data_IF_574435063206
#
_entry.id   IF_574435063206
#
_cell.length_a   1.000
_cell.length_b   1.000
_cell.length_c   1.000
_cell.angle_alpha   90.00
_cell.angle_beta   90.00
_cell.angle_gamma   90.00
#
_symmetry.space_group_name_H-M   'P 1'
#
loop_
_entity.id
_entity.type
_entity.pdbx_description
1 polymer ?
#
# COMPACT_ATOMS: atom_id res chain seq x y z
N UNK A 1 40.09 -58.83 -35.15
CA UNK A 1 38.58 -59.88 -34.71
C UNK A 1 38.37 -59.25 -33.67
N UNK A 2 37.28 -58.73 -33.36
CA UNK A 2 36.19 -58.10 -32.35
C UNK A 2 36.17 -58.96 -31.04
N UNK A 3 36.07 -58.53 -29.72
CA UNK A 3 35.45 -58.71 -28.63
C UNK A 3 35.24 -57.95 -27.64
N UNK A 4 34.85 -56.56 -27.45
CA UNK A 4 33.74 -56.25 -26.55
C UNK A 4 33.86 -56.73 -25.48
N UNK A 5 33.79 -55.93 -24.44
CA UNK A 5 33.34 -56.16 -22.78
C UNK A 5 32.57 -54.88 -22.65
N UNK A 6 31.27 -55.37 -21.79
CA UNK A 6 30.07 -54.65 -21.48
C UNK A 6 30.29 -53.55 -20.23
N UNK A 7 30.37 -51.98 -20.61
CA UNK A 7 30.43 -51.63 -19.52
C UNK A 7 28.85 -50.66 -19.23
N UNK A 8 28.25 -51.49 -18.25
CA UNK A 8 26.98 -51.16 -17.92
C UNK A 8 27.11 -49.60 -17.22
N UNK A 9 27.39 -48.33 -17.46
CA UNK A 9 26.70 -47.42 -16.82
C UNK A 9 25.39 -46.58 -17.54
N UNK A 10 24.65 -46.97 -16.09
CA UNK A 10 23.42 -46.46 -16.19
C UNK A 10 23.76 -45.19 -15.89
N UNK A 11 23.38 -44.22 -16.89
CA UNK A 11 22.91 -42.70 -16.85
C UNK A 11 21.63 -42.67 -15.69
N UNK A 12 22.00 -42.59 -14.11
CA UNK A 12 21.26 -41.90 -13.03
C UNK A 12 20.56 -40.53 -14.20
N UNK A 13 19.77 -40.67 -14.60
CA UNK A 13 18.85 -39.63 -14.28
C UNK A 13 18.15 -38.47 -12.89
N UNK A 14 19.57 -38.08 -13.09
CA UNK A 14 18.88 -37.37 -11.63
C UNK A 14 18.10 -36.55 -11.78
N UNK A 15 17.02 -36.58 -11.32
CA UNK A 15 15.65 -36.20 -11.50
C UNK A 15 15.96 -35.12 -10.12
N UNK A 16 17.05 -34.10 -10.44
CA UNK A 16 16.71 -33.29 -9.32
C UNK A 16 15.96 -32.27 -9.69
N UNK A 17 15.26 -31.73 -8.87
CA UNK A 17 14.23 -30.48 -9.27
C UNK A 17 14.87 -29.36 -9.31
N UNK A 18 14.62 -28.88 -10.45
CA UNK A 18 15.19 -27.83 -10.95
C UNK A 18 14.16 -26.33 -10.20
N UNK A 19 15.36 -26.70 -9.12
CA UNK A 19 15.16 -24.90 -8.33
C UNK A 19 16.11 -23.87 -9.03
N UNK A 20 15.39 -23.57 -10.39
CA UNK A 20 16.36 -22.47 -11.23
C UNK A 20 15.65 -20.85 -9.87
N UNK A 21 16.79 -20.44 -9.43
CA UNK A 21 15.89 -19.11 -8.83
C UNK A 21 15.05 -18.39 -9.91
N UNK A 22 13.61 -17.79 -9.47
CA UNK A 22 13.24 -17.70 -10.61
C UNK A 22 13.67 -16.17 -10.81
N UNK A 23 14.32 -15.62 -11.70
CA UNK A 23 14.72 -14.53 -12.34
C UNK A 23 14.18 -13.52 -11.78
N UNK A 24 12.84 -13.55 -12.60
CA UNK A 24 11.99 -12.71 -12.58
C UNK A 24 11.87 -12.63 -10.69
N UNK A 25 11.61 -12.83 -9.88
CA UNK A 25 11.35 -12.86 -8.62
C UNK A 25 12.47 -12.00 -7.91
N UNK A 26 14.25 -12.68 -8.60
CA UNK A 26 14.87 -11.82 -7.84
C UNK A 26 15.11 -10.28 -8.10
N UNK A 27 14.84 -10.23 -9.47
CA UNK A 27 15.12 -8.82 -10.16
C UNK A 27 14.03 -7.80 -9.43
N UNK A 28 12.58 -8.48 -9.20
CA UNK A 28 12.02 -7.65 -8.80
C UNK A 28 12.01 -7.41 -7.32
N UNK A 29 12.56 -8.42 -6.35
CA UNK A 29 12.88 -7.98 -5.27
C UNK A 29 14.51 -7.19 -4.87
N UNK A 30 15.20 -7.53 -5.57
CA UNK A 30 16.46 -6.09 -6.02
C UNK A 30 15.62 -4.38 -6.29
N UNK A 31 14.50 -4.86 -7.31
CA UNK A 31 14.08 -3.53 -7.82
C UNK A 31 13.16 -2.73 -6.77
N UNK A 32 12.41 -3.96 -5.75
CA UNK A 32 11.96 -3.28 -4.24
C UNK A 32 12.66 -2.76 -3.48
N UNK A 33 14.20 -3.47 -3.17
CA UNK A 33 15.23 -3.12 -2.30
C UNK A 33 15.95 -2.21 -2.93
N UNK A 34 16.00 -1.52 -4.20
CA UNK A 34 16.39 -0.02 -4.49
C UNK A 34 15.70 1.23 -4.35
N UNK A 35 14.63 0.99 -4.88
CA UNK A 35 13.17 1.87 -4.01
C UNK A 35 13.08 2.40 -2.95
N UNK A 36 13.45 0.80 -1.83
CA UNK A 36 13.57 0.86 -0.60
C UNK A 36 14.80 1.59 0.28
N UNK A 37 15.44 2.06 -0.59
CA UNK A 37 16.86 2.60 -0.24
C UNK A 37 16.83 3.79 0.29
N UNK A 38 17.20 4.65 1.60
CA UNK A 38 17.52 5.80 1.88
C UNK A 38 18.75 5.98 1.26
N UNK A 39 19.08 7.44 0.80
CA UNK A 39 20.58 7.91 -0.02
C UNK A 39 20.67 8.82 1.44
N UNK A 40 21.77 9.37 1.42
CA UNK A 40 22.90 10.22 2.43
C UNK A 40 21.72 11.74 2.28
N UNK A 41 21.34 12.09 1.05
CA UNK A 41 20.83 13.03 0.89
C UNK A 41 19.56 13.10 0.86
N UNK A 42 18.18 11.79 1.13
CA UNK A 42 17.38 11.45 1.68
C UNK A 42 17.23 11.46 3.21
N UNK A 43 18.59 10.92 3.88
CA UNK A 43 18.37 11.00 5.21
C UNK A 43 18.87 12.16 5.81
N UNK A 44 19.32 13.50 5.22
CA UNK A 44 19.45 14.83 5.57
C UNK A 44 18.02 15.65 5.21
N UNK A 45 17.01 14.96 4.92
CA UNK A 45 16.14 15.31 4.18
C UNK A 45 15.58 15.41 5.31
N UNK A 46 15.03 13.98 5.99
CA UNK A 46 14.46 13.38 6.82
C UNK A 46 14.64 14.43 8.32
N UNK A 47 16.17 14.03 8.50
CA UNK A 47 16.44 14.50 9.76
C UNK A 47 16.57 16.34 9.53
N UNK A 48 16.06 17.05 8.73
CA UNK A 48 15.61 18.37 8.47
C UNK A 48 14.20 18.94 9.35
N UNK A 49 13.30 17.68 9.32
CA UNK A 49 12.49 17.57 9.97
C UNK A 49 12.24 18.29 11.44
N UNK A 50 13.35 17.46 11.92
CA UNK A 50 13.31 17.70 13.48
C UNK A 50 14.05 18.83 14.15
N UNK A 51 14.31 19.37 15.49
CA UNK A 51 14.32 20.22 15.73
C UNK A 51 16.61 20.34 16.12
N UNK A 52 17.00 19.66 15.95
CA UNK A 52 18.30 18.92 16.08
C UNK A 52 18.78 18.53 14.56
N UNK A 53 19.00 18.44 13.21
CA UNK A 53 19.07 17.54 12.40
C UNK A 53 20.35 16.96 12.37
N UNK A 54 21.74 17.33 12.84
CA UNK A 54 22.80 17.36 13.49
C UNK A 54 22.44 15.85 14.46
N UNK A 55 22.04 16.06 15.03
CA UNK A 55 21.81 14.76 16.01
C UNK A 55 21.02 13.77 16.11
N UNK A 56 20.16 14.30 15.17
CA UNK A 56 19.17 12.99 14.34
C UNK A 56 19.80 12.08 13.63
N UNK A 57 20.95 12.72 12.60
CA UNK A 57 21.50 12.21 11.43
C UNK A 57 22.86 11.12 12.45
N UNK A 58 23.55 12.06 13.33
CA UNK A 58 24.34 10.98 14.40
C UNK A 58 23.85 9.57 15.36
N UNK A 59 22.65 9.94 15.13
CA UNK A 59 21.66 8.91 16.11
C UNK A 59 21.35 7.73 14.91
N UNK A 60 21.47 8.27 13.94
CA UNK A 60 20.74 7.28 12.96
C UNK A 60 22.78 6.89 12.19
N UNK A 61 23.71 7.19 12.08
CA UNK A 61 24.39 6.72 11.80
C UNK A 61 25.49 5.72 12.74
N UNK A 62 25.07 6.06 14.27
CA UNK A 62 25.09 4.86 14.82
C UNK A 62 24.11 3.85 14.96
N UNK A 63 22.98 3.94 14.58
CA UNK A 63 21.94 2.77 14.48
C UNK A 63 20.95 3.14 13.20
N UNK A 64 21.96 2.35 12.09
CA UNK A 64 21.34 2.75 10.59
C UNK A 64 19.84 2.15 10.40
N UNK A 65 19.86 0.53 11.62
CA UNK A 65 18.75 -0.28 11.44
C UNK A 65 17.91 0.09 12.32
N UNK A 66 17.68 1.05 13.05
CA UNK A 66 16.89 1.75 14.25
C UNK A 66 15.61 2.46 13.46
N UNK A 67 14.44 2.32 13.90
CA UNK A 67 13.55 2.92 12.90
C UNK A 67 13.44 4.62 13.97
N UNK A 68 13.35 5.41 13.34
CA UNK A 68 13.46 6.67 13.55
C UNK A 68 11.66 7.35 13.84
N UNK A 69 11.53 8.40 15.48
CA UNK A 69 10.60 8.85 15.06
C UNK A 69 10.79 10.77 15.10
N UNK A 70 10.19 11.28 14.13
CA UNK A 70 9.86 12.52 13.67
C UNK A 70 9.28 13.47 13.35
N UNK A 71 9.10 14.75 13.83
CA UNK A 71 8.01 15.37 13.88
C UNK A 71 7.46 15.56 12.37
N UNK A 72 6.15 16.39 12.44
CA UNK A 72 5.43 16.80 11.06
C UNK A 72 4.94 17.58 10.99
N UNK A 73 5.09 18.60 9.94
CA UNK A 73 4.33 20.02 9.73
C UNK A 73 5.61 21.22 9.47
N UNK A 74 6.91 20.25 9.51
CA UNK A 74 7.59 21.57 8.99
C UNK A 74 8.51 20.95 7.87
N UNK A 75 9.06 19.76 7.54
CA UNK A 75 9.38 19.37 6.18
C UNK A 75 8.35 19.08 5.57
N UNK A 76 7.65 18.12 6.03
CA UNK A 76 6.35 17.04 5.20
C UNK A 76 5.38 16.94 6.31
N UNK A 77 4.30 16.96 6.18
CA UNK A 77 3.33 16.14 6.22
C UNK A 77 2.89 14.77 6.14
N UNK A 78 2.50 13.98 7.11
CA UNK A 78 2.36 12.77 6.20
C UNK A 78 0.28 12.20 6.51
N UNK A 79 -0.30 11.69 5.55
CA UNK A 79 -1.48 11.03 5.44
C UNK A 79 -1.08 9.63 5.58
N UNK A 80 -1.67 8.84 6.57
CA UNK A 80 -1.86 7.81 6.88
C UNK A 80 -2.93 7.23 6.46
N UNK A 81 -2.98 6.12 5.60
CA UNK A 81 -4.01 5.35 4.85
C UNK A 81 -4.15 3.85 4.76
N UNK A 82 -5.04 3.64 4.92
CA UNK A 82 -5.46 1.75 4.63
C UNK A 82 -4.15 1.57 3.96
N UNK A 83 -3.44 0.18 3.91
CA UNK A 83 -2.42 -0.02 3.02
C UNK A 83 -3.31 -0.51 1.33
N UNK A 84 -4.65 -1.54 1.39
CA UNK A 84 -4.78 -1.56 0.21
C UNK A 84 -5.73 -0.38 -0.50
N UNK A 85 -6.00 0.73 0.25
CA UNK A 85 -6.83 2.10 -0.08
C UNK A 85 -5.35 2.74 -1.00
N UNK A 86 -4.34 2.24 -0.14
CA UNK A 86 -2.53 3.81 -0.30
C UNK A 86 -1.96 2.58 -1.66
N UNK A 87 -2.26 1.70 -1.66
CA UNK A 87 -1.69 1.21 -2.70
C UNK A 87 -1.95 1.29 -4.47
N UNK A 88 -3.24 1.55 -4.03
CA UNK A 88 -4.18 2.07 -5.25
C UNK A 88 -4.18 3.35 -5.28
N UNK A 89 -3.89 4.05 -4.62
CA UNK A 89 -3.13 5.51 -4.68
C UNK A 89 -2.33 5.79 -5.35
N UNK A 90 -1.33 4.90 -4.81
CA UNK A 90 0.22 5.22 -5.07
C UNK A 90 0.01 4.42 -6.54
N UNK A 91 -1.01 3.43 -6.95
CA UNK A 91 -0.72 3.37 -8.72
C UNK A 91 -0.81 4.10 -9.31
N UNK A 92 -2.32 5.41 -9.15
CA UNK A 92 -2.66 6.20 -10.29
C UNK A 92 -1.73 7.52 -9.88
N UNK A 93 -1.55 7.87 -8.33
CA UNK A 93 0.03 8.74 -8.89
C UNK A 93 1.02 8.47 -9.35
N UNK A 94 1.53 7.23 -9.73
CA UNK A 94 2.23 6.60 -10.35
C UNK A 94 2.04 6.76 -12.19
N UNK A 95 0.79 6.09 -11.98
CA UNK A 95 0.76 6.21 -13.74
C UNK A 95 -0.24 7.41 -14.74
N UNK A 96 -0.60 8.35 -13.63
CA UNK A 96 -1.36 9.10 -14.08
C UNK A 96 -1.56 10.61 -13.70
N UNK A 97 -0.18 10.71 -12.26
CA UNK A 97 -0.67 11.62 -11.28
C UNK A 97 0.91 12.30 -11.47
N UNK A 98 1.28 13.41 -10.62
CA UNK A 98 2.56 14.07 -10.91
C UNK A 98 3.59 13.30 -10.17
N UNK A 99 3.64 11.53 -9.73
CA UNK A 99 4.64 11.09 -8.87
C UNK A 99 3.65 11.10 -7.46
N UNK A 100 4.25 10.30 -6.36
CA UNK A 100 3.84 9.97 -5.27
C UNK A 100 4.67 10.50 -3.90
N UNK A 101 5.69 10.65 -4.37
CA UNK A 101 6.88 11.30 -3.43
C UNK A 101 7.26 9.46 -2.35
N UNK A 102 7.86 10.04 -1.06
CA UNK A 102 8.47 9.12 -0.48
C UNK A 102 7.08 8.81 0.67
N UNK A 103 7.37 6.99 -0.20
CA UNK A 103 5.75 6.15 0.78
C UNK A 103 6.74 5.43 1.62
N UNK A 104 6.03 4.95 2.80
CA UNK A 104 6.51 3.75 3.83
C UNK A 104 4.86 3.04 3.97
N UNK A 105 5.50 1.77 5.12
CA UNK A 105 4.13 1.29 5.47
C UNK A 105 4.73 1.12 6.89
N UNK A 106 3.62 0.85 7.73
CA UNK A 106 3.58 0.60 9.31
C UNK A 106 2.89 0.25 9.90
N UNK A 107 2.42 -0.87 10.27
CA UNK A 107 1.48 -1.12 10.94
C UNK A 107 0.00 -1.65 10.28
N UNK A 108 -0.08 -1.96 9.13
CA UNK A 108 -0.62 -2.52 8.06
C UNK A 108 -1.33 -0.91 7.32
N UNK A 109 -1.04 0.08 7.40
CA UNK A 109 -1.08 1.10 6.78
C UNK A 109 -0.07 1.89 6.14
N UNK A 110 -0.27 2.47 4.95
CA UNK A 110 0.85 3.66 4.38
C UNK A 110 0.94 5.01 4.36
N UNK A 111 2.03 5.18 5.05
CA UNK A 111 2.51 6.79 5.27
C UNK A 111 2.81 7.20 3.86
N UNK A 112 1.98 8.38 3.32
CA UNK A 112 2.27 8.74 2.46
C UNK A 112 2.45 10.46 2.97
N UNK A 113 3.91 10.82 2.77
CA UNK A 113 4.80 12.10 2.92
C UNK A 113 4.41 12.95 2.12
N UNK A 114 3.65 14.18 2.82
CA UNK A 114 2.98 15.54 1.73
C UNK A 114 3.46 16.49 1.90
N UNK A 115 3.06 17.81 1.05
CA UNK A 115 3.99 18.80 1.23
C UNK A 115 3.08 19.34 2.27
N UNK A 116 4.03 19.95 3.72
CA UNK A 116 3.95 21.05 4.91
C UNK A 116 2.24 21.76 4.65
N UNK A 117 1.39 21.57 5.56
CA UNK A 117 -0.04 22.38 5.19
C UNK A 117 -1.43 21.15 4.96
N UNK A 118 -0.89 20.06 3.96
CA UNK A 118 -1.41 18.82 3.51
C UNK A 118 -2.62 18.22 4.92
N UNK A 119 -1.85 18.07 5.82
CA UNK A 119 -2.66 17.49 6.88
C UNK A 119 -3.91 18.45 7.29
N UNK A 120 -4.01 19.49 7.40
CA UNK A 120 -4.85 20.72 8.04
C UNK A 120 -5.93 21.01 6.44
N UNK A 121 -5.49 20.72 5.45
CA UNK A 121 -6.53 21.11 4.12
C UNK A 121 -7.10 19.99 3.76
N UNK A 122 -6.39 18.83 3.48
CA UNK A 122 -6.75 17.22 2.76
C UNK A 122 -8.21 17.21 3.63
N UNK A 123 -8.40 16.91 5.33
CA UNK A 123 -9.75 16.46 5.53
C UNK A 123 -10.52 17.20 5.20
N UNK A 124 -10.35 18.66 5.24
CA UNK A 124 -11.86 19.47 4.50
C UNK A 124 -12.34 19.38 2.93
N UNK A 125 -11.07 19.26 2.47
CA UNK A 125 -11.05 18.95 0.88
C UNK A 125 -12.27 17.40 0.44
N UNK A 126 -11.70 16.06 1.43
CA UNK A 126 -12.47 14.81 1.66
C UNK A 126 -14.17 15.24 2.15
N UNK A 127 -14.59 16.07 3.12
CA UNK A 127 -15.69 16.50 3.36
C UNK A 127 -16.04 17.08 2.62
N UNK A 128 -15.72 18.09 2.06
CA UNK A 128 -16.49 18.73 0.33
C UNK A 128 -17.01 17.63 -0.74
N UNK A 129 -16.42 16.29 -0.65
CA UNK A 129 -16.28 14.96 -2.38
C UNK A 129 -17.40 14.14 -1.40
N UNK A 130 -17.73 13.72 0.32
CA UNK A 130 -18.96 13.22 0.86
C UNK A 130 -20.30 14.24 0.70
N UNK A 131 -20.39 15.34 0.06
CA UNK A 131 -21.25 16.26 -0.04
C UNK A 131 -22.03 16.23 -1.83
N UNK A 132 -20.69 15.98 -2.67
CA UNK A 132 -21.16 15.87 -4.01
C UNK A 132 -21.58 14.36 -4.33
N UNK A 133 -21.68 13.58 -3.83
CA UNK A 133 -22.32 12.41 -3.81
C UNK A 133 -23.62 12.19 -3.97
N UNK A 134 -24.62 12.49 -4.19
CA UNK A 134 -26.08 13.08 -4.22
C UNK A 134 -26.49 11.44 -3.41
N UNK A 135 -26.57 10.99 -2.34
CA UNK A 135 -27.66 10.38 -1.45
C UNK A 135 -28.94 11.13 -1.59
N UNK A 136 -30.03 10.73 -3.14
CA UNK A 136 -31.26 10.87 -2.61
C UNK A 136 -32.35 10.27 -1.46
N UNK A 137 -32.89 10.52 -0.48
CA UNK A 137 -33.10 10.02 0.18
C UNK A 137 -33.68 8.96 0.19
N UNK A 138 -33.83 7.53 -0.15
CA UNK A 138 -34.49 6.21 -0.49
C UNK A 138 -35.65 6.41 0.96
N UNK A 139 -36.80 6.76 0.50
CA UNK A 139 -37.65 6.84 1.76
C UNK A 139 -38.22 5.32 1.25
N UNK A 140 -37.92 3.99 1.87
CA UNK A 140 -37.84 2.59 1.48
C UNK A 140 -37.44 1.79 2.50
N UNK A 141 -38.45 1.56 3.60
CA UNK A 141 -38.54 0.13 4.59
C UNK A 141 -38.03 -1.02 3.09
N UNK A 142 -37.46 -1.54 4.25
CA UNK A 142 -37.15 -3.13 3.88
C UNK A 142 -35.53 -3.46 4.68
N UNK A 143 -35.65 -4.49 5.61
CA UNK A 143 -34.92 -5.39 6.75
C UNK A 143 -33.03 -5.98 5.71
N UNK A 144 -32.24 -5.94 7.19
CA UNK A 144 -30.82 -6.54 7.00
C UNK A 144 -30.12 -6.29 6.12
N UNK A 145 -29.41 -6.45 7.16
CA UNK A 145 -27.87 -5.94 7.12
C UNK A 145 -26.77 -6.36 5.98
N UNK A 146 -26.51 -5.90 5.14
CA UNK A 146 -25.33 -5.79 4.28
C UNK A 146 -24.20 -4.64 4.58
N UNK A 147 -23.57 -4.42 5.24
CA UNK A 147 -22.15 -3.62 5.46
C UNK A 147 -21.99 -2.79 3.89
N UNK A 148 -22.32 -2.55 3.22
CA UNK A 148 -22.05 -1.67 2.07
C UNK A 148 -21.17 -0.99 1.92
N UNK A 149 -19.91 -0.93 1.80
CA UNK A 149 -18.87 -0.06 1.97
C UNK A 149 -18.87 -0.09 0.41
N UNK A 150 -19.30 0.80 -0.02
CA UNK A 150 -19.80 1.48 -1.47
C UNK A 150 -19.17 2.69 -1.00
N UNK A 151 -17.98 2.72 -2.42
CA UNK A 151 -17.14 4.12 -2.81
C UNK A 151 -17.00 5.02 -1.77
N UNK A 152 -17.02 5.16 -0.10
CA UNK A 152 -16.33 6.02 0.88
C UNK A 152 -15.33 6.34 1.14
N UNK A 153 -14.42 6.90 0.75
CA UNK A 153 -13.19 7.03 1.50
C UNK A 153 -12.81 6.60 2.84
N UNK A 154 -12.16 5.51 3.29
CA UNK A 154 -12.10 5.04 4.04
C UNK A 154 -11.45 6.10 5.10
N UNK A 155 -11.51 5.69 6.55
CA UNK A 155 -10.78 7.05 7.55
C UNK A 155 -9.65 7.23 7.28
N UNK A 156 -8.75 8.77 6.60
CA UNK A 156 -7.46 8.68 6.37
C UNK A 156 -7.07 9.80 8.01
N UNK A 157 -5.98 9.39 8.48
CA UNK A 157 -5.39 9.91 9.47
C UNK A 157 -4.39 10.82 8.76
N UNK A 158 -4.62 11.98 9.24
CA UNK A 158 -3.70 13.38 8.72
C UNK A 158 -2.43 13.91 10.11
N UNK A 159 -1.05 13.16 10.04
CA UNK A 159 0.09 14.51 10.78
C UNK A 159 0.24 15.07 10.48
N UNK A 160 0.21 16.75 10.98
CA UNK A 160 0.68 17.67 10.72
C UNK A 160 1.70 18.40 11.73
N UNK A 161 1.49 20.08 11.81
CA UNK A 161 2.31 20.67 13.06
C UNK A 161 1.92 19.64 14.46
N UNK A 162 3.01 19.33 15.15
CA UNK A 162 2.50 19.16 16.89
C UNK A 162 2.41 17.31 16.36
N UNK A 163 2.37 17.08 15.27
CA UNK A 163 2.28 15.17 15.94
C UNK A 163 4.00 14.78 15.25
N UNK A 164 3.77 13.35 15.44
CA UNK A 164 5.55 12.54 15.72
C UNK A 164 4.83 11.42 14.63
N UNK A 165 5.35 10.90 13.06
CA UNK A 165 5.62 9.70 12.77
C UNK A 165 6.68 8.80 12.93
N UNK A 166 6.77 7.52 13.22
CA UNK A 166 7.32 6.56 12.95
C UNK A 166 8.10 6.12 11.80
N UNK A 167 9.40 6.80 11.08
CA UNK A 167 9.72 6.33 9.77
C UNK A 167 10.95 4.92 9.78
N UNK A 168 10.55 4.66 8.68
CA UNK A 168 11.29 2.78 8.95
C UNK A 168 12.79 3.58 9.13
N UNK A 169 13.95 2.56 9.41
CA UNK A 169 15.42 2.34 8.98
C UNK A 169 15.91 2.97 7.95
N UNK A 170 17.32 3.68 7.98
CA UNK A 170 17.63 4.32 6.44
C UNK A 170 18.13 3.02 6.04
N UNK A 171 18.71 1.90 6.81
CA UNK A 171 18.92 0.84 5.97
C UNK A 171 17.75 -0.39 6.23
N UNK A 172 17.19 -1.03 4.72
CA UNK A 172 16.77 -2.11 5.35
C UNK A 172 17.01 -3.47 5.22
N UNK A 173 16.91 -3.82 6.39
CA UNK A 173 17.11 -5.04 7.03
C UNK A 173 15.39 -6.42 6.79
N UNK A 174 16.16 -6.74 5.86
CA UNK A 174 15.14 -7.94 5.43
C UNK A 174 13.88 -9.42 6.41
N UNK A 175 14.92 -9.25 7.42
CA UNK A 175 14.14 -9.93 8.51
C UNK A 175 13.20 -9.44 9.84
N UNK A 176 12.70 -8.47 9.74
CA UNK A 176 12.32 -8.21 11.10
C UNK A 176 10.82 -7.22 10.57
N UNK A 177 9.81 -7.80 11.13
CA UNK A 177 8.59 -7.38 11.65
C UNK A 177 8.68 -5.75 11.67
N UNK A 178 8.30 -4.91 11.17
CA UNK A 178 8.23 -3.34 11.02
C UNK A 178 8.09 -2.28 10.21
N UNK A 179 8.42 -0.80 10.27
CA UNK A 179 8.01 -0.27 9.00
C UNK A 179 9.34 -0.37 8.29
N UNK A 180 8.60 0.10 7.00
CA UNK A 180 9.55 -0.36 6.07
C UNK A 180 9.32 0.49 4.99
N UNK A 181 10.62 1.06 4.11
CA UNK A 181 9.98 2.03 3.01
C UNK A 181 9.56 1.20 1.72
N UNK A 182 8.56 1.99 0.95
CA UNK A 182 7.99 1.43 -0.36
C UNK A 182 8.99 1.92 -1.39
N UNK A 183 8.93 3.71 -1.53
CA UNK A 183 9.82 4.41 -1.86
C UNK A 183 10.50 5.33 -0.73
N UNK A 184 11.40 5.40 -0.84
CA UNK A 184 12.78 6.03 -0.08
C UNK A 184 12.87 7.34 -0.48
N UNK A 185 13.06 8.33 0.91
CA UNK A 185 13.83 9.00 0.09
C UNK A 185 15.06 9.35 -0.58
N UNK A 186 15.60 9.58 -1.98
CA UNK A 186 16.66 9.80 -2.34
C UNK A 186 17.33 11.25 -2.71
N UNK A 187 17.02 12.08 -2.17
CA UNK A 187 17.37 13.80 -2.53
C UNK A 187 17.00 14.45 -1.46
N UNK A 188 17.83 15.49 -1.39
CA UNK A 188 17.40 16.70 -0.09
C UNK A 188 16.22 17.59 -0.26
N UNK A 189 15.42 17.36 -1.58
CA UNK A 189 14.24 18.03 -1.95
C UNK A 189 13.37 17.30 -2.67
N UNK A 190 12.49 16.08 -1.68
CA UNK A 190 12.04 15.60 -2.88
C UNK A 190 10.13 16.23 -3.67
N UNK A 191 10.21 15.57 -4.37
CA UNK A 191 8.58 16.00 -4.63
C UNK A 191 7.81 15.64 -3.57
N UNK A 192 6.96 16.39 -3.18
CA UNK A 192 5.71 16.05 -2.40
C UNK A 192 4.03 16.09 -2.79
N UNK A 193 3.77 15.06 -2.83
CA UNK A 193 2.38 15.22 -3.36
C UNK A 193 1.13 16.42 -2.48
N UNK A 194 0.81 17.34 -2.98
CA UNK A 194 0.00 18.57 -1.85
C UNK A 194 -1.63 17.86 -1.79
N UNK A 195 -2.33 18.39 -1.00
CA UNK A 195 -3.20 17.81 -0.87
C UNK A 195 -4.29 17.86 -2.49
N UNK A 196 -4.62 18.74 -3.06
CA UNK A 196 -5.30 18.38 -4.69
C UNK A 196 -4.53 16.71 -4.87
N UNK A 197 -3.50 16.83 -5.02
CA UNK A 197 -2.87 15.29 -5.89
C UNK A 197 -3.17 14.41 -5.10
N UNK A 198 -3.61 14.62 -3.51
CA UNK A 198 -3.42 13.26 -2.75
C UNK A 198 -5.29 12.76 -2.46
N UNK A 199 -6.14 14.17 -2.97
CA UNK A 199 -7.64 14.47 -3.34
C UNK A 199 -7.99 13.70 -4.08
N UNK A 200 -7.34 13.81 -5.64
CA UNK A 200 -7.29 13.07 -7.09
C UNK A 200 -7.08 12.11 -7.12
N UNK A 201 -5.87 11.32 -6.24
CA UNK A 201 -6.14 9.74 -5.87
C UNK A 201 -6.78 9.14 -5.48
N UNK A 202 -7.60 9.77 -4.27
CA UNK A 202 -8.22 8.95 -3.42
C UNK A 202 -10.03 9.19 -4.52
N UNK A 203 -10.14 9.99 -5.27
CA UNK A 203 -11.15 10.10 -5.84
C UNK A 203 -11.39 9.23 -6.99
N UNK A 204 -9.93 9.19 -7.50
CA UNK A 204 -9.51 7.77 -8.60
C UNK A 204 -10.02 6.48 -7.98
N UNK A 205 -9.86 6.04 -6.73
CA UNK A 205 -9.38 4.84 -6.44
C UNK A 205 -10.82 4.66 -5.97
N UNK A 206 -11.86 5.57 -5.30
CA UNK A 206 -13.25 5.52 -4.77
C UNK A 206 -14.35 5.41 -6.37
N UNK A 207 -13.67 5.81 -7.18
CA UNK A 207 -14.60 5.94 -8.97
C UNK A 207 -14.28 4.73 -9.29
N UNK A 208 -13.37 3.98 -9.52
CA UNK A 208 -12.50 2.04 -9.94
C UNK A 208 -13.15 1.39 -9.04
N UNK A 209 -13.34 2.12 -7.95
CA UNK A 209 -14.21 0.16 -7.37
C UNK A 209 -15.28 0.05 -7.68
N UNK A 210 -15.17 -0.94 -8.66
CA UNK A 210 -17.00 -1.45 -9.61
C UNK A 210 -18.12 -1.48 -8.27
N UNK A 211 -18.98 -0.71 -8.81
CA UNK A 211 -19.78 -0.59 -7.61
C UNK A 211 -20.44 -2.57 -7.52
N UNK A 212 -20.59 -2.75 -6.20
CA UNK A 212 -20.99 -4.28 -5.97
C UNK A 212 -22.81 -5.04 -6.97
N UNK A 213 -22.98 -3.78 -7.53
CA UNK A 213 -24.19 -3.84 -8.27
C UNK A 213 -23.53 -4.86 -9.76
N UNK A 214 -22.43 -4.60 -9.93
CA UNK A 214 -22.18 -5.54 -11.45
C UNK A 214 -21.80 -6.53 -10.69
N UNK A 215 -21.23 -7.51 -9.55
CA UNK A 215 -21.23 -8.67 -9.40
C UNK A 215 -22.27 -9.65 -9.89
N UNK A 216 -21.92 -9.79 -11.24
CA UNK A 216 -22.62 -11.10 -11.83
C UNK A 216 -22.39 -12.37 -11.16
N UNK A 217 -23.83 -12.57 -10.62
CA UNK A 217 -24.17 -13.82 -10.13
C UNK A 217 -24.03 -15.01 -10.39
N UNK A 218 -22.75 -15.59 -10.04
CA UNK A 218 -22.79 -16.89 -10.67
C UNK A 218 -23.38 -17.85 -9.65
N UNK A 219 -24.31 -17.74 -8.88
CA UNK A 219 -25.29 -18.22 -8.66
C UNK A 219 -26.52 -18.01 -9.51
N UNK A 220 -27.49 -18.63 -10.28
CA UNK A 220 -28.34 -18.53 -11.43
C UNK A 220 -29.48 -17.87 -10.09
N UNK A 221 -30.29 -17.39 -10.82
CA UNK A 221 -31.52 -16.91 -9.77
C UNK A 221 -32.20 -17.85 -9.49
N UNK A 222 -32.59 -18.07 -8.05
CA UNK A 222 -33.05 -18.98 -7.95
C UNK A 222 -34.35 -19.34 -8.50
N UNK A 223 -34.73 -20.51 -9.33
CA UNK A 223 -35.93 -20.93 -10.12
C UNK A 223 -36.94 -20.54 -9.05
N UNK A 224 -37.90 -19.66 -9.24
CA UNK A 224 -39.17 -19.41 -8.31
C UNK A 224 -40.41 -20.23 -8.30
N UNK A 225 -39.96 -20.77 -9.52
CA UNK A 225 -41.11 -22.38 -9.41
C UNK A 225 -40.38 -23.38 -9.00
N UNK A 226 -39.50 -23.30 -8.62
CA UNK A 226 -39.14 -25.02 -7.97
C UNK A 226 -39.83 -25.64 -6.69
N UNK A 227 -40.87 -26.24 -6.72
CA UNK A 227 -41.68 -26.51 -6.11
C UNK A 227 -40.86 -27.78 -5.15
N UNK A 228 -40.01 -27.27 -4.34
CA UNK A 228 -39.51 -28.49 -3.26
C UNK A 228 -40.13 -28.88 -2.52
N UNK A 229 -40.84 -30.32 -2.55
CA UNK A 229 -41.91 -30.92 -1.59
C UNK A 229 -40.91 -31.90 -0.60
N UNK A 230 -41.05 -31.53 0.43
CA UNK A 230 -40.80 -31.85 1.64
C UNK A 230 -41.48 -33.69 2.00
N UNK A 231 -40.38 -34.26 1.60
CA UNK A 231 -40.38 -35.67 1.65
C UNK A 231 -40.16 -36.53 2.89
N UNK A 232 -40.21 -35.48 3.60
CA UNK A 232 -39.86 -35.80 5.42
C UNK A 232 -41.53 -36.69 5.78
N UNK A 233 -42.37 -36.22 5.56
CA UNK A 233 -43.19 -37.03 6.15
C UNK A 233 -43.87 -38.16 5.02
N UNK A 234 -43.24 -39.08 4.91
CA UNK A 234 -43.83 -40.67 4.70
C UNK A 234 -43.45 -41.58 6.02
N UNK A 235 -44.25 -41.77 6.59
CA UNK A 235 -44.94 -43.03 7.50
C UNK A 235 -44.11 -42.78 8.88
#
# INVERSE_FOLDING_TARGET
MSAWLPDDTTLHHGDGPHHGADIFALLRDRAANQTAQVTAAGAAWLAGAAAYPRSTLAQWEAHPSSPGVLPCGSAFDVVNVPTLFGRRMLEHLWADGPGSGPVATHRGRMLLFASPGTAQRLPSLLDWEEWGGGHEPRTGRGAQGRDGVDGKVPPLLCHGIGDAVTVPPLTCTSSTPGPRWVVAPDTRSPWLPGPDALLWACVRVTRSTPSSAARNSIFPPADQDANVYDVSRRR
#
